data_IF_391042743062
#
_entry.id   IF_391042743062
#
_cell.length_a   1.000
_cell.length_b   1.000
_cell.length_c   1.000
_cell.angle_alpha   90.00
_cell.angle_beta   90.00
_cell.angle_gamma   90.00
#
_symmetry.space_group_name_H-M   'P 1'
#
loop_
_entity.id
_entity.type
_entity.pdbx_description
1 polymer ?
#
# COMPACT_ATOMS: atom_id res chain seq x y z
N UNK A 1 12.77 -40.28 2.00
CA UNK A 1 12.50 -39.91 3.61
C UNK A 1 12.96 -38.37 3.51
N UNK A 2 13.99 -37.53 3.38
CA UNK A 2 14.47 -36.27 3.76
C UNK A 2 13.67 -34.95 3.28
N UNK A 3 12.85 -35.33 2.24
CA UNK A 3 12.31 -34.25 0.84
C UNK A 3 10.96 -33.86 1.74
N UNK A 4 10.39 -35.07 1.87
CA UNK A 4 8.98 -34.70 3.09
C UNK A 4 9.09 -34.61 4.17
N UNK A 5 9.95 -34.29 4.86
CA UNK A 5 9.63 -34.06 5.83
C UNK A 5 10.66 -32.17 6.09
N UNK A 6 11.64 -31.86 4.74
CA UNK A 6 11.68 -30.72 5.17
C UNK A 6 10.43 -29.76 4.55
N UNK A 7 9.82 -30.48 3.54
CA UNK A 7 8.25 -29.76 2.76
C UNK A 7 7.30 -29.64 4.00
N UNK A 8 7.10 -30.60 5.28
CA UNK A 8 6.72 -30.24 6.26
C UNK A 8 6.59 -29.57 7.46
N UNK A 9 7.98 -29.50 7.04
CA UNK A 9 9.07 -28.50 8.19
C UNK A 9 8.67 -26.90 8.27
N UNK A 10 9.01 -26.69 6.66
CA UNK A 10 8.49 -25.71 5.63
C UNK A 10 7.28 -25.07 5.81
N UNK A 11 6.31 -25.91 5.52
CA UNK A 11 4.42 -25.72 5.80
C UNK A 11 4.89 -25.21 7.58
N UNK A 12 5.07 -26.29 8.16
CA UNK A 12 5.11 -26.12 9.59
C UNK A 12 5.69 -24.59 10.30
N UNK A 13 6.43 -24.21 9.78
CA UNK A 13 7.65 -23.29 10.11
C UNK A 13 6.87 -21.63 9.47
N UNK A 14 5.78 -21.93 8.10
CA UNK A 14 5.26 -20.45 7.32
C UNK A 14 3.83 -20.51 8.23
N UNK A 15 2.98 -21.78 8.56
CA UNK A 15 1.79 -20.94 9.20
C UNK A 15 2.30 -20.79 10.78
N UNK A 16 3.24 -21.28 11.50
CA UNK A 16 3.90 -20.92 12.53
C UNK A 16 4.10 -19.34 12.72
N UNK A 17 4.68 -18.90 11.77
CA UNK A 17 5.25 -17.78 11.54
C UNK A 17 4.40 -16.22 11.15
N UNK A 18 3.03 -16.72 10.24
CA UNK A 18 2.10 -16.25 9.98
C UNK A 18 1.21 -15.86 10.94
N UNK A 19 1.11 -17.30 12.11
CA UNK A 19 -0.03 -17.32 13.22
C UNK A 19 0.16 -15.92 14.29
N UNK A 20 1.84 -16.19 14.53
CA UNK A 20 3.15 -15.39 14.98
C UNK A 20 2.80 -13.83 14.95
N UNK A 21 3.07 -13.66 13.69
CA UNK A 21 2.40 -12.10 13.03
C UNK A 21 1.04 -11.65 13.38
N UNK A 22 0.25 -12.01 12.70
CA UNK A 22 -1.10 -12.00 12.85
C UNK A 22 -1.10 -11.61 14.71
N UNK A 23 -0.98 -12.43 15.34
CA UNK A 23 -1.51 -12.17 16.88
C UNK A 23 -0.99 -10.82 17.38
N UNK A 24 0.74 -10.82 17.16
CA UNK A 24 1.35 -9.72 17.34
C UNK A 24 1.46 -8.53 16.89
N UNK A 25 1.16 -8.20 15.00
CA UNK A 25 0.76 -7.03 14.82
C UNK A 25 -0.51 -6.73 14.47
N UNK A 26 -2.00 -7.86 13.87
CA UNK A 26 -2.60 -7.08 13.46
C UNK A 26 -3.91 -6.91 14.74
N UNK A 27 -3.29 -8.23 15.93
CA UNK A 27 -4.40 -7.93 16.89
C UNK A 27 -3.70 -7.30 17.96
N UNK A 28 -2.14 -6.38 17.80
CA UNK A 28 -1.62 -5.50 18.90
C UNK A 28 -1.02 -5.97 20.00
N UNK A 29 -0.86 -7.26 20.43
CA UNK A 29 -0.81 -8.42 21.53
C UNK A 29 0.03 -7.30 22.65
N UNK A 30 1.03 -6.72 22.07
CA UNK A 30 1.85 -5.80 23.32
C UNK A 30 1.59 -4.23 22.73
N UNK A 31 0.51 -4.16 22.60
CA UNK A 31 -0.49 -2.27 22.41
C UNK A 31 -0.06 -1.87 21.29
N UNK A 32 -0.42 -0.66 21.09
CA UNK A 32 0.30 -0.01 19.77
C UNK A 32 -1.34 0.33 19.18
N UNK A 33 -1.33 1.20 18.17
CA UNK A 33 -2.30 1.60 17.50
C UNK A 33 -1.92 1.60 15.80
N UNK A 34 -2.91 1.43 14.39
CA UNK A 34 -2.86 1.50 13.44
C UNK A 34 -3.32 2.98 13.49
N UNK A 35 -2.37 3.85 12.25
CA UNK A 35 -2.20 4.73 12.57
C UNK A 35 -3.48 5.32 11.07
N UNK A 36 -4.75 6.26 11.31
CA UNK A 36 -5.74 6.65 10.89
C UNK A 36 -5.68 6.55 8.91
N UNK A 37 -4.75 7.15 8.64
CA UNK A 37 -4.15 7.11 7.63
C UNK A 37 -4.20 5.69 6.20
N UNK A 38 -3.82 4.47 7.68
CA UNK A 38 -3.89 3.67 6.66
C UNK A 38 -5.50 2.54 7.12
N UNK A 39 -6.01 2.31 7.93
CA UNK A 39 -7.14 2.32 8.68
C UNK A 39 -8.15 3.03 8.10
N UNK A 40 -8.21 4.21 7.64
CA UNK A 40 -9.36 5.00 7.32
C UNK A 40 -9.31 5.07 5.19
N UNK A 41 -10.12 4.12 4.72
CA UNK A 41 -10.17 4.02 3.57
C UNK A 41 -10.54 5.17 2.83
N UNK A 42 -11.04 6.28 2.93
CA UNK A 42 -11.47 7.53 2.80
C UNK A 42 -9.99 8.13 1.97
N UNK A 43 -8.97 7.83 3.23
CA UNK A 43 -8.04 8.59 2.92
C UNK A 43 -7.01 8.07 1.88
N UNK A 44 -7.15 6.98 1.17
CA UNK A 44 -6.49 5.94 -0.04
C UNK A 44 -7.32 6.82 -0.81
N UNK A 45 -8.52 6.80 -1.04
CA UNK A 45 -9.43 7.25 -2.20
C UNK A 45 -9.05 9.09 -1.97
N UNK A 46 -9.18 9.53 -1.48
CA UNK A 46 -8.72 11.21 -1.25
C UNK A 46 -7.23 11.28 -1.73
N UNK A 47 -5.86 10.51 -1.45
CA UNK A 47 -4.87 10.37 -1.51
C UNK A 47 -4.71 10.32 -2.98
N UNK A 48 -5.14 9.26 -4.12
CA UNK A 48 -5.53 8.58 -5.24
C UNK A 48 -6.31 10.03 -6.21
N UNK A 49 -7.18 10.62 -5.69
CA UNK A 49 -7.70 11.98 -6.15
C UNK A 49 -6.47 13.03 -5.95
N UNK A 50 -5.66 13.25 -5.25
CA UNK A 50 -4.40 14.16 -5.06
C UNK A 50 -3.33 13.69 -6.15
N UNK A 51 -3.18 12.51 -6.52
CA UNK A 51 -2.26 12.33 -7.42
C UNK A 51 -2.18 12.88 -8.99
N UNK A 52 -3.94 12.84 -9.36
CA UNK A 52 -4.30 13.88 -10.57
C UNK A 52 -4.19 15.32 -10.32
N UNK A 53 -4.22 15.43 -9.06
CA UNK A 53 -4.11 17.31 -8.70
C UNK A 53 -3.34 17.91 -7.10
N UNK A 54 -2.56 17.69 -7.43
CA UNK A 54 -1.31 17.71 -6.21
C UNK A 54 -1.06 18.70 -6.35
N UNK A 55 -1.16 19.95 -4.94
CA UNK A 55 -1.75 20.73 -4.22
C UNK A 55 0.26 21.60 -4.40
N UNK A 56 0.45 22.60 -5.45
CA UNK A 56 1.72 23.28 -5.21
C UNK A 56 1.46 24.79 -4.00
N UNK A 57 2.88 25.26 -3.66
CA UNK A 57 2.62 26.16 -2.43
C UNK A 57 2.58 27.78 -3.55
N UNK A 58 2.81 27.67 -4.53
CA UNK A 58 2.91 28.90 -5.82
C UNK A 58 2.93 27.85 -7.16
N UNK A 59 1.47 28.06 -8.03
CA UNK A 59 1.22 28.10 -9.11
C UNK A 59 -0.04 27.38 -9.06
N UNK A 60 -0.66 26.09 -10.10
CA UNK A 60 -1.65 25.45 -10.56
C UNK A 60 -1.13 24.44 -9.79
N UNK A 61 -2.16 23.50 -9.45
CA UNK A 61 -1.72 21.86 -9.63
C UNK A 61 -1.09 21.20 -10.35
N UNK A 62 -0.45 20.00 -9.80
CA UNK A 62 0.09 18.86 -10.54
C UNK A 62 0.08 17.96 -10.56
N UNK A 63 -0.27 17.12 -11.70
CA UNK A 63 0.11 15.57 -11.37
C UNK A 63 1.41 14.60 -11.02
N UNK A 64 0.46 13.85 -10.91
CA UNK A 64 2.15 13.13 -10.05
C UNK A 64 2.32 11.89 -10.86
N UNK A 65 3.30 11.49 -11.06
CA UNK A 65 4.23 10.34 -11.34
C UNK A 65 3.41 10.03 -12.53
N UNK A 66 3.69 11.29 -13.33
CA UNK A 66 2.75 11.30 -15.12
C UNK A 66 3.04 10.01 -15.99
N UNK A 67 4.40 9.57 -16.10
CA UNK A 67 4.74 8.25 -16.79
C UNK A 67 4.28 7.34 -16.66
N UNK A 68 4.32 7.01 -15.22
CA UNK A 68 4.24 5.30 -14.48
C UNK A 68 2.77 5.06 -14.24
N UNK A 69 1.83 6.19 -14.33
CA UNK A 69 0.54 6.51 -13.81
C UNK A 69 -0.20 6.95 -15.53
N UNK A 70 0.48 7.17 -16.13
CA UNK A 70 0.16 7.77 -17.57
C UNK A 70 -1.02 8.80 -17.50
N UNK A 71 -1.13 9.64 -16.11
CA UNK A 71 -2.35 10.67 -16.13
C UNK A 71 -1.69 11.95 -16.38
N UNK A 72 -1.11 12.30 -17.50
CA UNK A 72 -0.70 13.38 -18.11
C UNK A 72 -1.75 14.12 -18.76
N UNK A 73 -2.48 15.75 -18.53
CA UNK A 73 -2.88 16.23 -19.17
C UNK A 73 -2.56 16.42 -20.97
N UNK A 74 -2.99 16.17 -21.99
CA UNK A 74 -2.81 16.26 -23.18
C UNK A 74 -3.82 17.67 -23.82
N UNK A 75 -2.53 18.40 -24.32
CA UNK A 75 -3.84 19.53 -24.51
C UNK A 75 -3.82 19.41 -26.29
N UNK A 76 -5.19 20.13 -26.69
CA UNK A 76 -5.49 19.63 -27.70
C UNK A 76 -4.69 20.87 -29.03
N UNK A 77 -4.47 20.45 -29.97
CA UNK A 77 -4.16 21.50 -30.94
C UNK A 77 -5.03 21.03 -31.94
N UNK A 78 -5.01 22.56 -32.37
CA UNK A 78 -5.51 22.32 -33.85
C UNK A 78 -4.80 22.15 -34.94
N UNK A 79 -5.24 21.37 -35.94
CA UNK A 79 -4.73 20.88 -36.88
C UNK A 79 -4.23 21.88 -38.00
#
# INVERSE_FOLDING_TARGET
MTAAKIIGAVVGTTVLAFGLDHVISDRKLFGGTTPSTVSNQAWWQETDKKFQSWPRVAGPPVVMNPISRQNFIVKSRDE
#
